data_IF_117036603766
#
_entry.id   IF_117036603766
#
_cell.length_a   1.000
_cell.length_b   1.000
_cell.length_c   1.000
_cell.angle_alpha   90.00
_cell.angle_beta   90.00
_cell.angle_gamma   90.00
#
_symmetry.space_group_name_H-M   'P 1'
#
loop_
_entity.id
_entity.type
_entity.pdbx_description
1 polymer ?
#
# COMPACT_ATOMS: atom_id res chain seq x y z
N UNK A 1 -0.57 -37.98 21.11
CA UNK A 1 0.35 -37.14 21.08
C UNK A 1 0.39 -37.01 19.68
N UNK A 2 0.07 -36.11 18.74
CA UNK A 2 -0.06 -35.96 17.44
C UNK A 2 0.89 -35.00 17.02
N UNK A 3 1.40 -36.26 15.50
CA UNK A 3 2.83 -35.66 15.21
C UNK A 3 3.00 -34.18 14.80
N UNK A 4 3.08 -32.92 14.91
CA UNK A 4 3.43 -31.42 14.28
C UNK A 4 3.61 -31.63 12.63
N UNK A 5 4.12 -32.51 11.80
CA UNK A 5 4.41 -33.31 10.51
C UNK A 5 3.27 -33.01 9.54
N UNK A 6 1.90 -33.43 10.54
CA UNK A 6 0.54 -33.95 9.63
C UNK A 6 0.01 -32.50 9.27
N UNK A 7 -0.12 -32.01 10.52
CA UNK A 7 -0.53 -30.68 10.85
C UNK A 7 -0.58 -29.70 9.33
N UNK A 8 1.12 -29.61 9.47
CA UNK A 8 2.13 -29.08 8.23
C UNK A 8 1.75 -29.13 7.06
N UNK A 9 1.13 -30.53 6.49
CA UNK A 9 1.18 -30.98 5.22
C UNK A 9 -0.45 -30.07 4.71
N UNK A 10 -1.10 -30.52 6.14
CA UNK A 10 -2.66 -30.04 5.49
C UNK A 10 -3.14 -28.38 5.84
N UNK A 11 -2.24 -27.91 6.31
CA UNK A 11 -1.85 -26.57 5.77
C UNK A 11 -1.41 -25.51 4.76
N UNK A 12 0.09 -26.91 4.36
CA UNK A 12 0.53 -25.87 2.80
C UNK A 12 -0.49 -26.88 2.09
N UNK A 13 -1.67 -27.49 1.67
CA UNK A 13 -2.60 -27.73 1.09
C UNK A 13 -3.45 -26.57 0.87
N UNK A 14 -3.89 -26.71 2.12
CA UNK A 14 -4.91 -25.30 2.22
C UNK A 14 -4.48 -24.01 1.80
N UNK A 15 -2.91 -23.45 1.84
CA UNK A 15 -2.51 -22.60 1.31
C UNK A 15 -2.10 -22.40 -0.39
N UNK A 16 -2.17 -23.81 -0.91
CA UNK A 16 -2.02 -24.11 -1.92
C UNK A 16 -3.44 -23.58 -2.71
N UNK A 17 -4.52 -24.52 -2.15
CA UNK A 17 -6.18 -24.21 -2.65
C UNK A 17 -6.14 -22.46 -2.88
N UNK A 18 -5.92 -21.95 -1.36
CA UNK A 18 -5.99 -20.33 -1.63
C UNK A 18 -5.34 -19.51 -2.31
N UNK A 19 -4.22 -19.96 -2.89
CA UNK A 19 -3.27 -19.33 -3.70
C UNK A 19 -3.65 -19.68 -4.64
N UNK A 20 -4.38 -21.03 -5.49
CA UNK A 20 -5.07 -21.27 -6.54
C UNK A 20 -6.42 -20.43 -6.64
N UNK A 21 -7.03 -20.32 -5.60
CA UNK A 21 -8.11 -19.29 -5.71
C UNK A 21 -8.10 -18.03 -6.25
N UNK A 22 -6.62 -17.18 -5.54
CA UNK A 22 -6.06 -15.67 -5.90
C UNK A 22 -6.22 -15.64 -6.86
N UNK A 23 -5.04 -16.86 -7.83
CA UNK A 23 -4.77 -16.97 -9.17
C UNK A 23 -5.98 -16.94 -9.95
N UNK A 24 -7.14 -17.34 -9.88
CA UNK A 24 -8.18 -17.77 -10.69
C UNK A 24 -8.72 -16.26 -10.91
N UNK A 25 -9.06 -15.98 -9.66
CA UNK A 25 -9.60 -14.85 -9.76
C UNK A 25 -8.97 -12.99 -10.11
N UNK A 26 -7.50 -13.14 -9.95
CA UNK A 26 -6.93 -12.74 -10.68
C UNK A 26 -6.28 -12.65 -12.57
N UNK A 27 -6.56 -13.59 -12.45
CA UNK A 27 -6.23 -13.95 -14.36
C UNK A 27 -7.30 -14.81 -15.10
N UNK A 28 -8.01 -14.77 -14.52
CA UNK A 28 -9.29 -15.57 -15.34
C UNK A 28 -9.70 -14.36 -16.25
N UNK A 29 -9.63 -13.52 -16.35
CA UNK A 29 -9.99 -11.99 -17.11
C UNK A 29 -9.28 -12.34 -18.62
N UNK A 30 -8.01 -12.49 -18.86
CA UNK A 30 -7.08 -12.77 -19.51
C UNK A 30 -8.02 -13.74 -20.72
N UNK A 31 -8.77 -15.21 -19.74
CA UNK A 31 -8.78 -16.18 -20.77
C UNK A 31 -10.17 -15.79 -21.14
N UNK A 32 -10.99 -14.53 -21.27
CA UNK A 32 -12.02 -14.26 -21.59
C UNK A 32 -12.39 -14.40 -23.21
N UNK A 33 -11.44 -14.68 -23.80
CA UNK A 33 -11.51 -14.82 -25.37
C UNK A 33 -12.10 -15.75 -25.80
N UNK A 34 -12.06 -17.02 -24.68
CA UNK A 34 -12.68 -18.57 -25.16
C UNK A 34 -13.53 -18.73 -23.15
N UNK A 35 -14.77 -18.60 -23.88
CA UNK A 35 -15.69 -18.52 -22.76
C UNK A 35 -15.90 -20.11 -22.14
N UNK A 36 -15.76 -21.00 -22.95
CA UNK A 36 -15.61 -22.39 -22.21
C UNK A 36 -14.42 -22.72 -21.62
N UNK A 37 -13.14 -21.91 -21.93
CA UNK A 37 -11.76 -22.45 -20.78
C UNK A 37 -11.90 -21.76 -19.50
N UNK A 38 -13.12 -20.55 -19.86
CA UNK A 38 -12.65 -19.59 -18.42
C UNK A 38 -13.98 -20.66 -17.69
N UNK A 39 -15.35 -20.89 -18.03
CA UNK A 39 -16.36 -22.16 -17.71
C UNK A 39 -15.43 -22.84 -16.73
N UNK A 40 -14.29 -24.36 -17.17
CA UNK A 40 -13.88 -24.96 -16.97
C UNK A 40 -12.94 -24.19 -15.41
N UNK A 41 -12.45 -23.20 -15.66
CA UNK A 41 -11.50 -22.56 -14.39
C UNK A 41 -12.49 -22.26 -13.52
N UNK A 42 -13.63 -21.69 -13.63
CA UNK A 42 -14.64 -21.64 -12.52
C UNK A 42 -14.57 -22.63 -11.89
N UNK A 43 -15.13 -23.66 -12.54
CA UNK A 43 -15.94 -24.63 -12.15
C UNK A 43 -14.54 -25.38 -11.15
N UNK A 44 -13.50 -25.68 -11.52
CA UNK A 44 -12.41 -26.10 -11.00
C UNK A 44 -11.88 -25.76 -9.76
N UNK A 45 -12.06 -24.11 -9.60
CA UNK A 45 -11.91 -23.03 -8.69
C UNK A 45 -13.53 -23.27 -7.37
N UNK A 46 -14.01 -23.47 -8.28
CA UNK A 46 -15.64 -24.01 -7.11
C UNK A 46 -15.29 -25.07 -6.20
N UNK A 47 -14.72 -26.00 -6.87
CA UNK A 47 -14.49 -27.46 -6.32
C UNK A 47 -13.31 -27.42 -5.44
N UNK A 48 -12.33 -26.44 -5.33
CA UNK A 48 -11.44 -26.22 -4.80
C UNK A 48 -11.61 -25.21 -3.95
N UNK A 49 -12.58 -24.30 -3.53
CA UNK A 49 -12.79 -23.74 -2.45
C UNK A 49 -14.21 -24.73 -1.48
N UNK A 50 -14.59 -25.52 -2.43
CA UNK A 50 -15.45 -26.99 -1.59
C UNK A 50 -15.20 -27.65 -0.93
N UNK A 51 -13.79 -28.16 -1.48
CA UNK A 51 -12.49 -29.30 -0.83
C UNK A 51 -11.51 -28.26 0.42
N UNK A 52 -11.56 -26.72 0.02
CA UNK A 52 -10.75 -26.04 1.08
C UNK A 52 -11.75 -25.89 2.75
N UNK A 53 -13.13 -25.88 2.41
CA UNK A 53 -14.24 -26.11 3.62
C UNK A 53 -14.16 -27.42 3.87
N UNK A 54 -14.37 -28.33 3.29
CA UNK A 54 -14.33 -30.19 3.91
C UNK A 54 -12.75 -30.11 4.66
N UNK A 55 -11.59 -29.95 4.06
CA UNK A 55 -10.42 -29.84 5.19
C UNK A 55 -11.17 -29.36 6.57
N UNK A 56 -11.02 -27.43 6.22
CA UNK A 56 -11.83 -27.17 7.71
C UNK A 56 -12.52 -27.88 8.41
N UNK A 57 -13.84 -28.74 8.16
CA UNK A 57 -14.87 -29.14 8.46
C UNK A 57 -14.01 -30.23 9.09
N UNK A 58 -13.06 -31.09 8.49
CA UNK A 58 -12.16 -33.03 8.97
C UNK A 58 -11.37 -32.57 9.59
N UNK A 59 -9.92 -31.13 9.27
CA UNK A 59 -9.96 -30.67 10.90
C UNK A 59 -10.68 -30.34 12.18
N UNK A 60 -11.72 -29.67 12.39
CA UNK A 60 -12.62 -29.78 13.12
C UNK A 60 -13.13 -31.17 14.11
N UNK A 61 -13.14 -32.02 13.03
CA UNK A 61 -13.58 -33.37 13.57
C UNK A 61 -12.91 -34.28 14.48
N UNK A 62 -11.31 -33.55 13.94
CA UNK A 62 -9.98 -34.23 14.67
C UNK A 62 -9.26 -33.22 16.07
N UNK A 63 -10.50 -32.80 16.04
CA UNK A 63 -9.86 -31.70 17.80
C UNK A 63 -9.92 -32.84 18.72
N UNK A 64 -9.45 -32.37 19.82
CA UNK A 64 -9.64 -32.98 21.20
C UNK A 64 -11.06 -32.67 22.09
N UNK A 65 -11.16 -30.85 21.48
CA UNK A 65 -12.46 -30.74 22.06
C UNK A 65 -13.98 -31.52 21.13
N UNK A 66 -13.62 -31.66 20.27
CA UNK A 66 -14.79 -32.41 19.51
C UNK A 66 -14.97 -34.08 20.22
N UNK A 67 -13.94 -34.62 20.14
CA UNK A 67 -13.44 -36.03 20.58
C UNK A 67 -13.96 -36.26 21.92
N UNK A 68 -14.32 -35.35 23.22
CA UNK A 68 -14.67 -35.10 24.60
C UNK A 68 -16.35 -34.53 23.89
N UNK A 69 -16.84 -34.38 23.27
CA UNK A 69 -18.11 -33.95 23.42
C UNK A 69 -18.66 -32.78 23.33
N UNK A 70 -17.50 -31.77 23.15
CA UNK A 70 -17.60 -30.44 23.86
C UNK A 70 -18.23 -29.52 22.49
N UNK A 71 -19.07 -29.90 21.57
CA UNK A 71 -19.63 -29.67 20.23
C UNK A 71 -19.81 -28.77 20.00
N UNK A 72 -20.66 -27.93 20.91
CA UNK A 72 -21.54 -27.38 21.27
C UNK A 72 -20.59 -25.46 21.66
N UNK A 73 -19.39 -25.75 22.60
CA UNK A 73 -17.78 -24.78 22.59
C UNK A 73 -17.81 -24.75 21.19
N UNK A 74 -17.57 -25.49 20.42
CA UNK A 74 -16.82 -25.24 18.58
C UNK A 74 -17.77 -24.68 17.94
N UNK A 75 -18.68 -24.93 18.04
CA UNK A 75 -19.25 -23.89 16.86
C UNK A 75 -19.60 -22.58 17.17
N UNK A 76 -19.93 -22.61 19.09
CA UNK A 76 -19.53 -20.82 19.22
C UNK A 76 -18.86 -20.09 19.01
N UNK A 77 -17.50 -20.41 18.93
CA UNK A 77 -16.05 -20.22 18.69
C UNK A 77 -15.71 -19.94 17.16
N UNK A 78 -16.24 -20.91 16.40
CA UNK A 78 -15.96 -21.23 15.42
C UNK A 78 -17.29 -20.67 14.18
N UNK A 79 -18.01 -20.12 14.44
CA UNK A 79 -19.54 -19.86 13.97
C UNK A 79 -18.77 -19.13 13.17
N UNK A 80 -18.40 -17.85 12.76
CA UNK A 80 -17.90 -16.74 12.39
C UNK A 80 -17.15 -17.08 10.88
N UNK A 81 -15.65 -18.41 11.57
CA UNK A 81 -15.36 -19.14 9.70
C UNK A 81 -16.22 -19.79 9.17
N UNK A 82 -17.42 -20.66 10.09
CA UNK A 82 -18.16 -21.24 8.56
C UNK A 82 -19.40 -20.42 8.17
N UNK A 83 -19.59 -19.46 9.04
CA UNK A 83 -20.43 -18.62 7.76
C UNK A 83 -19.76 -17.63 7.55
N UNK A 84 -18.51 -17.28 6.89
CA UNK A 84 -17.65 -16.76 5.94
C UNK A 84 -17.30 -17.45 4.91
N UNK A 85 -16.95 -18.65 5.09
CA UNK A 85 -16.67 -19.68 4.26
C UNK A 85 -17.80 -20.14 2.97
N UNK A 86 -18.52 -20.37 4.35
CA UNK A 86 -20.11 -20.65 3.35
C UNK A 86 -20.46 -19.46 2.49
N UNK A 87 -20.30 -18.48 3.00
CA UNK A 87 -21.29 -17.14 2.26
C UNK A 87 -20.23 -16.75 1.51
N UNK A 88 -18.66 -17.02 1.16
CA UNK A 88 -17.73 -16.51 0.16
C UNK A 88 -18.50 -17.88 -1.05
N UNK A 89 -18.21 -19.59 -0.85
CA UNK A 89 -18.68 -20.26 -1.80
C UNK A 89 -20.12 -19.73 -2.52
N UNK A 90 -20.70 -19.60 -1.86
CA UNK A 90 -22.80 -19.12 -2.31
C UNK A 90 -21.91 -17.82 -3.16
N UNK A 91 -21.50 -16.63 -2.72
CA UNK A 91 -21.25 -15.44 -3.50
C UNK A 91 -20.19 -15.88 -4.84
N UNK A 92 -19.11 -16.53 -4.69
CA UNK A 92 -18.41 -16.86 -6.10
C UNK A 92 -19.02 -17.86 -6.56
N UNK A 93 -20.04 -18.79 -6.50
CA UNK A 93 -20.76 -19.78 -7.48
C UNK A 93 -22.28 -18.92 -7.80
N UNK A 94 -22.47 -17.47 -6.86
CA UNK A 94 -23.43 -17.22 -8.01
C UNK A 94 -22.92 -15.63 -8.83
N UNK A 95 -21.38 -16.00 -8.71
CA UNK A 95 -21.02 -14.49 -9.58
C UNK A 95 -20.42 -15.09 -10.72
N UNK A 96 -19.63 -16.59 -10.74
CA UNK A 96 -19.65 -17.27 -12.23
C UNK A 96 -21.05 -17.61 -12.73
N UNK A 97 -21.90 -17.71 -12.33
CA UNK A 97 -23.22 -18.41 -12.71
C UNK A 97 -23.43 -17.08 -14.14
N UNK A 98 -23.92 -15.69 -13.12
CA UNK A 98 -24.20 -14.56 -13.83
C UNK A 98 -23.34 -13.87 -14.81
N UNK A 99 -22.11 -14.37 -14.80
CA UNK A 99 -20.93 -13.84 -15.13
C UNK A 99 -21.00 -14.67 -16.85
N UNK A 100 -20.86 -15.74 -16.76
CA UNK A 100 -20.88 -16.86 -18.20
C UNK A 100 -22.04 -16.69 -18.52
N UNK A 101 -23.15 -16.12 -18.03
CA UNK A 101 -24.59 -16.27 -18.49
C UNK A 101 -24.95 -15.03 -19.65
N UNK A 102 -23.73 -14.34 -19.19
CA UNK A 102 -23.49 -12.88 -19.75
C UNK A 102 -22.60 -12.87 -21.15
N UNK A 103 -21.69 -14.07 -20.85
CA UNK A 103 -20.54 -13.80 -21.56
C UNK A 103 -20.77 -15.10 -22.90
N UNK A 104 -21.59 -15.98 -22.31
CA UNK A 104 -21.95 -17.09 -23.25
C UNK A 104 -22.12 -16.93 -25.06
N UNK A 105 -22.73 -15.73 -25.27
CA UNK A 105 -23.58 -15.80 -26.97
C UNK A 105 -22.27 -14.38 -26.64
N UNK A 106 -21.69 -13.57 -26.50
CA UNK A 106 -21.05 -12.68 -27.11
C UNK A 106 -19.61 -12.27 -26.30
N UNK A 107 -18.69 -13.02 -26.28
CA UNK A 107 -17.31 -13.19 -25.31
C UNK A 107 -16.62 -11.88 -25.55
N UNK A 108 -16.54 -11.20 -26.84
CA UNK A 108 -15.93 -9.71 -26.39
C UNK A 108 -16.58 -8.89 -26.04
N UNK A 109 -17.57 -8.59 -25.85
CA UNK A 109 -18.45 -7.41 -25.51
C UNK A 109 -17.75 -6.99 -23.75
N UNK A 110 -17.29 -5.91 -23.64
CA UNK A 110 -17.57 -5.48 -22.60
C UNK A 110 -18.36 -5.11 -21.30
N UNK A 111 -18.51 -6.54 -20.49
CA UNK A 111 -19.77 -6.60 -20.02
C UNK A 111 -19.93 -5.65 -18.60
N UNK A 112 -20.20 -4.38 -18.62
CA UNK A 112 -20.10 -3.69 -17.30
C UNK A 112 -22.17 -3.27 -17.08
N UNK A 113 -22.41 -4.92 -16.58
CA UNK A 113 -23.72 -4.57 -16.38
C UNK A 113 -24.06 -3.25 -15.37
N UNK A 114 -25.21 -2.89 -15.10
CA UNK A 114 -25.90 -2.02 -14.16
C UNK A 114 -25.03 -2.27 -12.67
N UNK A 115 -25.48 -3.72 -11.79
CA UNK A 115 -25.07 -4.12 -10.81
C UNK A 115 -23.83 -4.34 -10.53
N UNK A 116 -22.87 -5.02 -12.08
CA UNK A 116 -21.14 -5.13 -12.02
C UNK A 116 -20.75 -2.76 -11.59
N UNK A 117 -21.23 -2.36 -12.17
CA UNK A 117 -21.03 -0.73 -11.61
C UNK A 117 -21.63 -0.54 -10.77
N UNK A 118 -22.91 -1.17 -9.88
CA UNK A 118 -23.38 -0.38 -8.48
C UNK A 118 -22.05 -1.34 -7.44
N UNK A 119 -21.50 -2.71 -7.72
CA UNK A 119 -20.44 -3.39 -6.67
C UNK A 119 -19.37 -2.93 -7.02
N UNK A 120 -19.03 -2.11 -7.84
CA UNK A 120 -17.69 -1.40 -8.12
C UNK A 120 -17.75 -0.34 -7.38
N UNK A 121 -19.17 1.07 -7.39
CA UNK A 121 -19.10 2.07 -6.77
C UNK A 121 -19.46 1.86 -5.73
N UNK A 122 -20.00 0.61 -5.18
CA UNK A 122 -19.97 -0.01 -3.61
C UNK A 122 -18.61 0.06 -2.95
N UNK A 123 -17.57 -0.64 -3.94
CA UNK A 123 -15.99 -1.25 -3.61
C UNK A 123 -15.58 0.64 -4.00
N UNK A 124 -15.76 1.30 -4.58
CA UNK A 124 -15.81 2.76 -4.68
C UNK A 124 -16.09 4.00 -3.70
N UNK A 125 -17.09 3.73 -2.81
CA UNK A 125 -17.81 4.62 -1.93
C UNK A 125 -16.33 4.33 -1.11
N UNK A 126 -15.96 3.58 -0.47
CA UNK A 126 -14.75 3.54 0.10
C UNK A 126 -13.43 4.62 -0.48
N UNK A 127 -14.33 6.03 -1.05
CA UNK A 127 -13.30 6.83 -1.88
C UNK A 127 -12.20 7.57 -1.32
N UNK A 128 -11.03 6.55 -1.75
CA UNK A 128 -9.68 6.75 -1.29
C UNK A 128 -9.13 7.73 -2.50
N UNK A 129 -9.16 9.20 -1.49
CA UNK A 129 -8.64 10.55 -2.68
C UNK A 129 -7.49 10.35 -2.14
N UNK A 130 -6.51 10.14 -0.92
CA UNK A 130 -5.24 9.95 -0.97
C UNK A 130 -4.58 8.98 -2.11
N UNK A 131 -3.64 10.26 -2.70
CA UNK A 131 -2.79 9.71 -3.48
C UNK A 131 -1.46 8.72 -3.09
N UNK A 132 -2.10 7.86 -3.23
CA UNK A 132 -0.68 6.40 -3.27
C UNK A 132 0.69 6.53 -3.42
N UNK A 133 1.18 7.17 -5.32
CA UNK A 133 2.21 7.70 -5.01
C UNK A 133 3.33 8.85 -4.33
N UNK A 134 2.38 9.92 -3.92
CA UNK A 134 2.66 10.92 -2.66
C UNK A 134 2.84 10.60 -1.69
N UNK A 135 1.80 8.98 -0.94
CA UNK A 135 2.68 8.45 -0.10
C UNK A 135 3.90 7.47 -0.29
N UNK A 136 4.06 7.21 -1.21
CA UNK A 136 5.10 6.79 -1.11
C UNK A 136 6.70 7.55 -1.28
N UNK A 137 6.59 8.47 -1.97
CA UNK A 137 7.64 9.39 -2.01
C UNK A 137 7.41 10.26 -0.79
N UNK A 138 6.44 10.14 0.33
CA UNK A 138 7.16 11.04 1.27
C UNK A 138 7.86 10.38 2.03
N UNK A 139 7.60 9.15 2.18
CA UNK A 139 7.58 8.02 3.06
C UNK A 139 9.62 7.60 2.75
N UNK A 140 9.99 7.73 1.06
CA UNK A 140 11.25 7.34 0.77
C UNK A 140 11.98 8.83 1.38
N UNK A 141 11.22 10.27 0.87
CA UNK A 141 11.50 11.25 1.32
C UNK A 141 12.33 11.41 2.95
N UNK A 142 11.26 10.94 3.41
CA UNK A 142 12.22 10.51 5.22
C UNK A 142 12.82 9.94 5.51
N UNK A 143 13.25 8.65 4.49
CA UNK A 143 14.43 8.06 4.45
C UNK A 143 15.47 8.70 4.37
N UNK A 144 15.60 9.35 2.67
CA UNK A 144 16.63 9.79 2.30
C UNK A 144 17.18 11.11 2.91
N UNK A 145 16.28 11.52 3.77
CA UNK A 145 16.95 13.06 4.46
C UNK A 145 17.40 12.82 5.72
N UNK A 146 16.76 11.32 5.98
CA UNK A 146 17.65 10.56 7.21
C UNK A 146 19.31 10.13 7.23
N UNK A 147 19.47 10.34 6.28
CA UNK A 147 20.79 9.60 5.27
C UNK A 147 21.10 10.91 5.29
N UNK A 148 20.71 11.94 4.49
CA UNK A 148 21.08 13.22 4.09
C UNK A 148 21.56 13.81 5.29
N UNK A 149 21.14 13.74 6.33
CA UNK A 149 21.53 14.44 7.54
C UNK A 149 22.67 14.08 8.15
N UNK A 150 23.08 12.64 8.01
CA UNK A 150 24.03 11.65 8.84
C UNK A 150 25.22 12.28 8.23
N UNK A 151 25.15 12.43 6.89
CA UNK A 151 25.99 11.98 5.62
C UNK A 151 26.49 13.48 5.80
N UNK A 152 25.62 14.63 6.52
CA UNK A 152 26.01 16.11 6.11
C UNK A 152 26.86 16.67 7.26
N UNK A 153 26.68 16.14 8.52
CA UNK A 153 27.56 15.85 9.67
C UNK A 153 28.98 15.55 9.80
N UNK A 154 29.07 13.74 9.28
CA UNK A 154 30.01 13.87 8.58
C UNK A 154 30.91 14.50 7.41
N UNK A 155 30.42 15.05 6.38
CA UNK A 155 30.80 16.04 6.06
C UNK A 155 31.50 17.26 6.56
N UNK A 156 30.46 17.59 7.58
CA UNK A 156 30.96 18.87 8.23
C UNK A 156 32.50 18.57 9.12
N UNK A 157 32.27 17.35 10.04
CA UNK A 157 33.57 16.96 10.58
C UNK A 157 34.57 16.83 9.72
N UNK A 158 34.24 16.62 8.59
CA UNK A 158 35.54 16.09 7.44
C UNK A 158 36.25 17.69 7.35
N UNK A 159 34.89 18.19 6.92
CA UNK A 159 35.30 20.19 6.74
C UNK A 159 36.36 20.75 7.75
N UNK A 160 35.57 20.65 8.73
CA UNK A 160 36.33 21.10 10.42
C UNK A 160 37.62 20.92 10.15
N UNK A 161 38.01 19.73 10.00
CA UNK A 161 39.33 18.73 10.57
C UNK A 161 40.44 19.32 9.33
N UNK A 162 39.85 19.83 8.03
CA UNK A 162 40.99 19.38 6.82
C UNK A 162 40.87 20.13 5.76
N UNK A 163 39.57 21.40 6.00
CA UNK A 163 39.69 22.57 5.28
C UNK A 163 39.82 23.92 6.21
N UNK A 164 40.40 24.79 5.48
CA UNK A 164 40.24 25.67 5.93
C UNK A 164 39.28 26.63 6.37
N UNK A 165 38.07 25.86 7.19
CA UNK A 165 36.93 26.42 6.92
C UNK A 165 36.66 27.93 8.23
N UNK A 166 35.95 28.78 7.92
CA UNK A 166 36.08 29.60 8.74
C UNK A 166 35.17 29.30 9.77
N UNK A 167 35.33 29.70 11.41
CA UNK A 167 34.60 28.79 12.70
C UNK A 167 33.29 29.61 12.54
N UNK A 168 32.84 31.27 12.28
CA UNK A 168 31.70 31.41 12.10
C UNK A 168 30.86 31.05 10.98
N UNK A 169 31.19 30.63 10.08
CA UNK A 169 30.48 30.37 8.79
C UNK A 169 30.49 28.77 9.65
N UNK A 170 30.70 27.90 9.65
CA UNK A 170 30.68 26.36 10.05
C UNK A 170 29.58 26.41 10.85
N UNK A 171 29.77 27.54 12.10
CA UNK A 171 28.55 27.31 13.10
C UNK A 171 26.93 27.64 12.13
N UNK A 172 27.14 29.02 11.69
CA UNK A 172 25.76 29.26 10.75
C UNK A 172 25.81 28.35 9.83
N UNK A 173 26.55 27.31 9.12
CA UNK A 173 26.03 26.49 8.36
C UNK A 173 25.34 24.55 9.00
N UNK A 174 25.84 24.50 10.27
CA UNK A 174 25.68 23.68 11.25
C UNK A 174 23.86 23.56 11.45
N UNK A 175 23.82 25.27 12.50
CA UNK A 175 22.53 25.88 12.92
C UNK A 175 21.26 25.99 11.89
N UNK A 176 21.79 25.95 10.51
CA UNK A 176 21.00 25.82 9.18
C UNK A 176 20.76 24.56 9.05
N UNK A 177 21.36 23.43 9.94
CA UNK A 177 21.34 22.23 9.39
C UNK A 177 20.21 21.82 10.30
N UNK A 178 20.51 21.94 11.55
CA UNK A 178 19.27 21.48 12.47
C UNK A 178 18.30 22.21 12.06
N UNK A 179 18.00 23.41 11.82
CA UNK A 179 16.85 23.87 11.64
C UNK A 179 16.08 23.49 10.08
N UNK A 180 16.76 23.06 8.88
CA UNK A 180 16.66 22.14 8.12
C UNK A 180 15.88 21.08 8.35
N UNK A 181 16.37 20.40 9.31
CA UNK A 181 15.89 19.09 10.03
C UNK A 181 14.22 19.73 10.65
N UNK A 182 14.18 20.30 11.50
CA UNK A 182 12.64 20.73 11.49
C UNK A 182 11.77 21.13 10.85
N UNK A 183 12.19 21.44 9.85
CA UNK A 183 11.18 21.57 8.38
C UNK A 183 10.87 20.60 7.98
N UNK A 184 11.88 20.16 7.76
CA UNK A 184 11.98 18.24 7.04
C UNK A 184 11.01 17.68 7.55
N UNK A 185 11.09 17.33 9.14
CA UNK A 185 10.33 16.46 9.90
C UNK A 185 8.79 16.92 9.80
N UNK A 186 8.42 18.47 10.05
CA UNK A 186 7.26 19.02 9.89
C UNK A 186 6.68 18.96 8.97
N UNK A 187 7.46 18.69 7.14
CA UNK A 187 6.81 19.06 5.98
C UNK A 187 6.54 17.49 5.91
N UNK A 188 7.37 16.66 6.41
CA UNK A 188 6.82 15.07 5.87
C UNK A 188 5.82 14.82 6.62
N UNK A 189 5.61 14.62 8.30
CA UNK A 189 4.70 14.74 9.01
C UNK A 189 3.43 15.29 8.72
N UNK A 190 3.34 16.63 8.70
CA UNK A 190 2.06 17.13 7.77
C UNK A 190 1.40 16.59 6.35
N UNK A 191 2.59 15.99 5.46
CA UNK A 191 2.18 15.68 4.11
C UNK A 191 1.51 14.60 4.04
N UNK A 192 1.75 13.15 4.80
CA UNK A 192 1.50 12.10 5.14
C UNK A 192 -0.11 11.97 6.14
N UNK A 193 -0.26 13.07 7.09
CA UNK A 193 -1.01 12.61 7.70
C UNK A 193 -2.19 14.07 6.85
N UNK A 194 -2.12 14.81 5.90
CA UNK A 194 -2.85 15.35 4.94
C UNK A 194 -3.32 14.32 3.70
N UNK A 195 -2.54 13.74 3.53
CA UNK A 195 -2.70 12.60 2.48
C UNK A 195 -3.65 11.40 2.88
N UNK A 196 -2.95 10.97 3.73
CA UNK A 196 -3.99 9.57 4.16
C UNK A 196 -4.94 10.32 5.10
N UNK A 197 -5.27 11.17 5.78
CA UNK A 197 -6.32 11.74 6.73
C UNK A 197 -7.53 12.39 5.26
N UNK A 198 -6.95 12.49 4.21
CA UNK A 198 -7.64 13.34 3.31
C UNK A 198 -7.74 14.90 3.65
N UNK A 199 -7.54 15.72 4.43
CA UNK A 199 -7.14 16.74 5.32
C UNK A 199 -6.63 17.77 4.31
N UNK A 200 -7.17 18.64 4.16
CA UNK A 200 -6.40 20.00 2.99
C UNK A 200 -6.04 20.96 3.71
N UNK A 201 -6.09 20.96 5.29
CA UNK A 201 -5.12 22.34 5.91
C UNK A 201 -3.69 21.51 5.88
N UNK A 202 -3.63 20.54 6.74
CA UNK A 202 -2.43 19.91 7.14
C UNK A 202 -1.25 19.59 5.33
N UNK A 203 -2.41 18.96 4.31
CA UNK A 203 -1.77 18.71 3.01
C UNK A 203 -0.87 20.18 2.62
N UNK A 204 -1.35 21.47 2.64
CA UNK A 204 -1.31 22.70 2.35
C UNK A 204 -0.37 23.20 3.08
N UNK A 205 -0.24 22.60 4.17
CA UNK A 205 1.03 23.13 5.18
C UNK A 205 1.97 22.57 5.05
N UNK A 206 2.34 21.23 4.64
CA UNK A 206 3.36 20.58 4.15
C UNK A 206 3.98 21.19 2.83
N UNK A 207 2.55 21.51 2.05
CA UNK A 207 3.16 22.46 0.48
C UNK A 207 4.07 23.64 0.76
N UNK A 208 3.29 24.40 1.38
CA UNK A 208 4.11 25.90 2.09
C UNK A 208 5.58 25.37 2.56
N UNK A 209 5.79 24.19 3.41
CA UNK A 209 7.03 24.13 3.93
C UNK A 209 8.03 23.95 3.05
N UNK A 210 7.22 22.92 1.32
CA UNK A 210 8.53 22.81 0.76
C UNK A 210 8.95 23.90 0.20
N UNK A 211 8.41 25.28 0.01
CA UNK A 211 9.21 26.21 -0.49
C UNK A 211 10.44 26.75 0.71
N UNK A 212 10.45 26.76 2.11
CA UNK A 212 12.10 26.99 2.88
C UNK A 212 12.65 25.88 2.69
N UNK A 213 11.98 24.44 2.49
CA UNK A 213 13.06 22.89 2.32
C UNK A 213 13.44 23.32 0.76
N UNK A 214 13.41 23.85 -0.11
CA UNK A 214 13.54 23.87 -1.22
C UNK A 214 15.18 25.04 -1.25
N UNK A 215 15.02 25.89 -0.50
CA UNK A 215 15.24 27.61 -0.41
C UNK A 215 17.29 26.66 0.62
N UNK A 216 16.17 25.85 1.72
CA UNK A 216 17.82 25.21 2.38
C UNK A 216 18.65 24.45 1.45
N UNK A 217 18.03 23.60 0.33
CA UNK A 217 18.66 22.79 -0.18
C UNK A 217 19.64 23.34 -1.28
N UNK A 218 18.83 24.71 -1.87
CA UNK A 218 19.53 25.20 -2.63
C UNK A 218 21.10 26.11 -2.37
N UNK A 219 20.18 26.46 -0.64
CA UNK A 219 22.11 27.34 0.09
C UNK A 219 22.89 26.16 0.02
N UNK A 220 22.73 24.72 -0.10
CA UNK A 220 23.86 23.69 0.35
C UNK A 220 24.37 23.67 -0.61
N UNK A 221 23.56 23.77 -2.00
CA UNK A 221 24.09 23.45 -3.29
C UNK A 221 24.63 24.53 -3.73
N UNK A 222 24.29 25.57 -3.69
CA UNK A 222 24.82 26.91 -4.45
C UNK A 222 25.72 28.36 -3.47
N UNK A 223 25.61 28.10 -2.26
CA UNK A 223 26.28 29.13 -1.36
C UNK A 223 26.83 28.86 -0.05
N UNK A 224 27.21 27.55 0.06
CA UNK A 224 27.73 27.05 0.79
C UNK A 224 29.54 27.59 0.76
N UNK A 225 30.41 27.41 1.68
CA UNK A 225 31.61 27.82 1.74
C UNK A 225 32.22 26.88 1.16
N UNK A 226 32.27 25.61 1.03
CA UNK A 226 32.76 24.47 0.60
C UNK A 226 31.89 23.67 0.09
N UNK A 227 31.58 23.66 -1.67
CA UNK A 227 30.64 22.19 -1.68
C UNK A 227 31.35 20.91 -2.60
N UNK A 228 31.24 19.97 -1.57
CA UNK A 228 31.83 18.42 -1.99
C UNK A 228 30.70 18.06 -3.08
N UNK A 229 31.36 16.96 -4.01
CA UNK A 229 30.69 16.64 -4.96
C UNK A 229 29.90 15.83 -5.24
N UNK A 230 29.72 15.47 -3.61
CA UNK A 230 29.42 14.36 -2.87
C UNK A 230 27.72 15.18 -2.65
N UNK A 231 27.64 16.42 -1.83
CA UNK A 231 26.89 17.46 -1.34
C UNK A 231 25.88 17.82 -2.81
N UNK A 232 26.78 17.81 -3.37
CA UNK A 232 26.21 18.47 -4.72
C UNK A 232 24.90 17.57 -5.16
N UNK A 233 25.37 16.11 -5.20
CA UNK A 233 24.49 15.30 -5.82
C UNK A 233 23.24 14.80 -4.78
N UNK A 234 23.73 15.38 -3.72
CA UNK A 234 22.81 14.80 -2.54
C UNK A 234 21.47 15.89 -2.66
N UNK A 235 21.77 17.13 -2.98
CA UNK A 235 20.93 18.12 -2.60
C UNK A 235 20.21 18.35 -4.07
N UNK A 236 20.99 17.84 -5.14
CA UNK A 236 19.93 17.70 -6.57
C UNK A 236 18.89 16.63 -6.41
N UNK A 237 19.42 15.76 -6.07
CA UNK A 237 18.20 14.13 -5.61
C UNK A 237 16.87 14.91 -4.92
N UNK A 238 17.31 15.97 -3.96
CA UNK A 238 17.10 16.53 -2.55
C UNK A 238 15.44 17.18 -3.66
N UNK A 239 16.35 18.02 -4.18
CA UNK A 239 14.69 18.97 -4.90
C UNK A 239 14.16 18.31 -5.89
N UNK A 240 15.26 17.05 -6.41
CA UNK A 240 13.99 16.45 -7.71
C UNK A 240 12.73 16.09 -6.43
N UNK A 241 13.10 15.62 -4.96
CA UNK A 241 12.03 14.94 -5.22
C UNK A 241 11.04 16.12 -4.43
N UNK A 242 11.59 17.18 -4.02
CA UNK A 242 10.64 18.06 -3.69
C UNK A 242 10.23 18.92 -5.08
N UNK A 243 10.04 18.52 -6.59
CA UNK A 243 9.93 19.33 -7.72
C UNK A 243 8.44 17.69 -7.74
N UNK A 244 8.88 16.91 -7.31
CA UNK A 244 8.08 15.72 -7.70
C UNK A 244 6.88 15.73 -6.67
N UNK A 245 7.28 15.92 -5.30
CA UNK A 245 6.37 15.77 -4.30
C UNK A 245 5.58 16.98 -4.39
N UNK A 246 5.79 18.05 -4.64
CA UNK A 246 4.81 19.56 -4.55
C UNK A 246 3.75 19.34 -6.24
N UNK A 247 4.29 18.40 -7.16
CA UNK A 247 3.22 18.22 -8.46
C UNK A 247 2.32 17.67 -7.73
N UNK A 248 2.58 16.60 -7.34
CA UNK A 248 1.49 15.12 -6.42
C UNK A 248 0.56 16.20 -5.26
N UNK A 249 1.48 16.63 -4.74
CA UNK A 249 0.58 17.55 -3.28
C UNK A 249 -0.17 18.30 -4.20
N UNK A 250 -0.06 19.05 -4.81
CA UNK A 250 -1.03 20.28 -5.96
C UNK A 250 -2.20 19.81 -6.30
N UNK A 251 -1.78 18.19 -6.85
CA UNK A 251 -2.86 17.53 -7.54
C UNK A 251 -3.78 16.51 -6.42
N UNK A 252 -3.12 16.61 -5.51
CA UNK A 252 -4.12 15.61 -4.54
C UNK A 252 -4.83 16.82 -3.75
N UNK A 253 -4.52 17.55 -2.99
CA UNK A 253 -5.40 19.06 -2.94
C UNK A 253 -6.01 19.79 -3.83
N UNK A 254 -5.87 20.00 -5.22
CA UNK A 254 -6.81 20.07 -6.15
C UNK A 254 -8.35 18.75 -5.93
N UNK A 255 -7.76 17.72 -6.18
CA UNK A 255 -8.86 16.45 -6.24
C UNK A 255 -9.74 17.00 -5.15
N UNK A 256 -8.75 17.08 -3.75
CA UNK A 256 -9.41 17.06 -2.19
C UNK A 256 -10.55 18.30 -2.45
N UNK A 257 -10.04 19.51 -2.91
CA UNK A 257 -11.07 20.72 -3.39
C UNK A 257 -12.09 20.86 -3.92
N UNK A 258 -12.48 19.57 -5.19
CA UNK A 258 -13.14 19.59 -5.67
C UNK A 258 -14.32 18.83 -5.53
N UNK A 259 -13.95 18.36 -4.49
CA UNK A 259 -15.72 18.07 -3.88
C UNK A 259 -15.73 18.34 -2.72
N UNK A 260 -15.51 19.19 -2.05
CA UNK A 260 -16.24 20.89 -0.96
C UNK A 260 -16.43 21.44 -1.88
N UNK A 261 -17.04 21.32 -2.87
CA UNK A 261 -17.26 22.75 -4.16
C UNK A 261 -19.13 21.81 -4.29
N UNK A 262 -19.39 20.50 -4.41
CA UNK A 262 -20.74 20.13 -4.64
C UNK A 262 -21.44 19.55 -3.29
#
# INVERSE_FOLDING_TARGET
>A
MLQTSNYSLVLSLQFLLLSFDLFVNSFSELLRMAPVIQLVLFIIQDIAILFNIIIIFLMFFNTFVFQAGLVNLLFHKFKGTIVLSGTYLALSVSFHIWIMNLRWRSSNYFVWTDGLQTLFVFQRLDRQLSSTPLEILLFLNGWYYATYFLLEIFMFVYKGLLLPYPSANLALDLVMLFLYLGIEVTRIFFGSKGNLCQRKVPLAISLALTFPAAVMAAYYLLLQTYALRLEAILNAILLLFYAVELLLGILTLAAFSSLDSY
#
